data_IF_297578764423
#
_entry.id   IF_297578764423
#
_cell.length_a   1.000
_cell.length_b   1.000
_cell.length_c   1.000
_cell.angle_alpha   90.00
_cell.angle_beta   90.00
_cell.angle_gamma   90.00
#
_symmetry.space_group_name_H-M   'P 1'
#
loop_
_entity.id
_entity.type
_entity.pdbx_description
1 polymer ?
#
# COMPACT_ATOMS: atom_id res chain seq x y z
N UNK A 1 13.44 -11.40 -1.98
CA UNK A 1 14.69 -11.30 -2.27
C UNK A 1 15.20 -11.60 -3.49
N UNK A 2 14.67 -12.32 -4.25
CA UNK A 2 15.40 -12.72 -5.99
C UNK A 2 14.92 -11.26 -6.53
N UNK A 3 13.81 -10.54 -6.81
CA UNK A 3 13.26 -9.58 -7.13
C UNK A 3 14.47 -8.23 -6.99
N UNK A 4 14.76 -8.16 -6.11
CA UNK A 4 15.67 -6.89 -5.17
C UNK A 4 16.98 -7.37 -5.91
N UNK A 5 17.66 -8.67 -6.16
CA UNK A 5 18.28 -9.42 -6.38
C UNK A 5 19.07 -9.03 -8.11
N UNK A 6 17.77 -9.09 -8.45
CA UNK A 6 18.05 -9.10 -10.18
C UNK A 6 17.67 -7.71 -10.76
N UNK A 7 17.51 -6.83 -10.14
CA UNK A 7 16.52 -5.55 -10.00
C UNK A 7 17.91 -4.62 -9.79
N UNK A 8 18.75 -4.63 -9.02
CA UNK A 8 19.45 -3.89 -8.05
C UNK A 8 18.58 -2.95 -6.75
N UNK A 9 19.25 -3.02 -5.75
CA UNK A 9 18.69 -2.19 -5.00
C UNK A 9 18.84 -1.06 -5.21
N UNK A 10 20.00 -0.17 -5.28
CA UNK A 10 20.17 1.30 -5.86
C UNK A 10 19.38 1.53 -6.99
N UNK A 11 19.25 1.09 -8.06
CA UNK A 11 18.40 1.00 -9.23
C UNK A 11 16.73 1.25 -8.87
N UNK A 12 16.21 0.29 -7.98
CA UNK A 12 15.09 0.65 -7.33
C UNK A 12 14.52 1.76 -6.50
N UNK A 13 15.91 2.26 -6.26
CA UNK A 13 15.86 3.61 -4.87
C UNK A 13 16.06 4.53 -5.75
N UNK A 14 16.47 4.66 -7.17
CA UNK A 14 16.77 5.79 -7.96
C UNK A 14 15.07 6.22 -8.39
N UNK A 15 14.27 5.01 -8.56
CA UNK A 15 13.51 4.90 -9.45
C UNK A 15 12.39 5.51 -8.48
N UNK A 16 12.33 4.95 -7.70
CA UNK A 16 11.36 5.60 -6.07
C UNK A 16 11.45 7.04 -5.81
N UNK A 17 12.97 7.54 -6.12
CA UNK A 17 12.87 8.79 -5.55
C UNK A 17 13.46 9.78 -7.15
N UNK A 18 12.51 9.26 -8.03
CA UNK A 18 13.11 10.10 -9.28
C UNK A 18 11.60 10.77 -9.09
N UNK A 19 12.11 11.84 -10.11
CA UNK A 19 10.89 12.94 -10.68
C UNK A 19 9.70 12.40 -10.94
N UNK A 20 9.62 11.29 -11.40
CA UNK A 20 8.22 11.09 -12.22
C UNK A 20 7.76 10.43 -11.21
N UNK A 21 8.17 9.98 -10.37
CA UNK A 21 7.11 9.42 -9.19
C UNK A 21 7.23 9.89 -8.06
N UNK A 22 8.18 10.56 -7.29
CA UNK A 22 8.37 11.28 -5.94
C UNK A 22 7.45 9.92 -5.25
N UNK A 23 8.34 8.31 -4.92
CA UNK A 23 8.03 8.08 -4.26
C UNK A 23 9.06 7.72 -2.90
N UNK A 24 10.01 8.26 -3.19
CA UNK A 24 10.52 8.68 -1.64
C UNK A 24 10.50 10.02 -1.70
N UNK A 25 10.39 10.69 -1.35
CA UNK A 25 10.77 12.51 -1.11
C UNK A 25 10.83 13.24 0.17
N UNK A 26 11.91 13.30 0.29
CA UNK A 26 12.41 14.65 1.78
C UNK A 26 11.50 15.15 2.24
N UNK A 27 11.07 16.17 1.00
CA UNK A 27 9.60 17.55 1.56
C UNK A 27 8.29 16.53 2.46
N UNK A 28 8.01 15.10 1.98
CA UNK A 28 7.21 14.47 2.83
C UNK A 28 7.23 13.23 3.42
N UNK A 29 8.58 13.32 4.40
CA UNK A 29 9.01 12.68 5.34
C UNK A 29 9.54 11.56 5.20
N UNK A 30 10.57 11.23 3.55
CA UNK A 30 10.80 10.34 3.26
C UNK A 30 9.69 9.34 2.06
N UNK A 31 9.40 7.84 2.51
CA UNK A 31 8.85 7.32 1.67
C UNK A 31 9.06 5.57 1.31
N UNK A 32 9.28 5.14 0.44
CA UNK A 32 9.40 3.53 -0.03
C UNK A 32 10.73 3.60 0.00
N UNK A 33 11.50 2.90 0.63
CA UNK A 33 12.80 2.62 0.37
C UNK A 33 13.06 1.17 0.74
N UNK A 34 13.97 0.53 -0.34
CA UNK A 34 14.54 -0.48 -0.35
C UNK A 34 16.08 -0.67 0.27
N UNK A 35 16.16 -0.97 1.25
CA UNK A 35 17.57 -1.17 2.00
C UNK A 35 18.54 -2.21 1.95
N UNK A 36 17.86 -3.26 1.84
CA UNK A 36 18.84 -4.72 1.21
C UNK A 36 17.80 -5.87 0.74
N UNK A 37 19.14 -7.05 0.24
CA UNK A 37 17.84 -7.93 0.40
C UNK A 37 17.80 -8.86 1.56
N UNK A 38 16.74 -9.95 1.59
CA UNK A 38 15.74 -10.40 2.76
C UNK A 38 17.04 -11.67 3.08
N UNK A 39 18.38 -11.66 2.65
CA UNK A 39 19.52 -12.96 3.27
C UNK A 39 20.08 -12.46 3.92
N UNK A 40 20.92 -13.54 4.40
CA UNK A 40 21.57 -13.23 5.91
C UNK A 40 23.19 -12.60 5.16
N UNK A 41 23.58 -11.95 6.09
CA UNK A 41 24.89 -11.15 5.60
C UNK A 41 25.32 -10.33 4.44
N UNK A 42 23.89 -10.04 3.55
CA UNK A 42 23.71 -8.41 2.94
C UNK A 42 23.89 -7.36 3.38
N UNK A 43 25.20 -6.46 2.76
CA UNK A 43 25.18 -5.52 3.48
C UNK A 43 24.00 -4.22 3.18
N UNK A 44 23.52 -3.59 4.27
CA UNK A 44 22.55 -2.46 4.46
C UNK A 44 23.01 -1.02 3.57
N UNK A 45 21.79 -0.62 2.42
CA UNK A 45 21.76 0.87 2.34
C UNK A 45 20.38 1.29 2.78
N UNK A 46 20.73 2.30 4.23
CA UNK A 46 19.95 2.46 5.33
C UNK A 46 18.98 3.75 4.45
N UNK A 47 17.83 3.93 4.69
CA UNK A 47 17.08 5.25 4.53
C UNK A 47 17.58 6.07 4.85
N UNK A 48 17.71 7.28 4.03
CA UNK A 48 19.03 8.42 4.75
C UNK A 48 18.31 9.48 5.52
N UNK A 49 16.86 9.46 5.69
CA UNK A 49 16.16 10.26 6.52
C UNK A 49 16.18 9.57 8.17
N UNK A 50 15.69 8.48 8.00
CA UNK A 50 15.34 7.72 9.20
C UNK A 50 16.06 6.29 9.67
N UNK A 51 17.29 5.95 9.01
CA UNK A 51 18.00 5.53 9.19
C UNK A 51 17.20 3.61 8.96
N UNK A 52 16.83 3.60 8.48
CA UNK A 52 15.60 2.03 8.16
C UNK A 52 16.07 1.08 7.37
N UNK A 53 16.35 0.40 6.92
CA UNK A 53 16.41 -1.16 6.23
C UNK A 53 15.65 -1.39 5.58
N UNK A 54 14.06 -0.79 5.34
CA UNK A 54 13.11 -0.91 5.10
C UNK A 54 12.29 0.29 5.23
N UNK A 55 11.62 1.37 4.12
CA UNK A 55 10.70 2.60 4.86
C UNK A 55 9.64 2.23 3.75
N UNK A 56 8.62 2.95 4.60
CA UNK A 56 7.58 3.40 3.86
C UNK A 56 6.80 4.52 4.98
N UNK A 57 6.04 5.39 4.04
CA UNK A 57 5.16 6.14 4.48
C UNK A 57 3.91 5.91 4.03
N UNK A 58 2.65 6.34 4.81
CA UNK A 58 1.40 6.18 4.23
C UNK A 58 0.89 6.82 3.23
N UNK A 59 1.70 8.16 3.31
CA UNK A 59 1.24 9.22 2.00
C UNK A 59 1.76 8.64 0.64
N UNK A 60 3.01 8.00 0.94
CA UNK A 60 3.82 7.89 -0.40
C UNK A 60 3.55 6.15 -0.80
N UNK A 61 2.41 5.57 -0.15
CA UNK A 61 2.24 4.25 -0.09
C UNK A 61 1.08 4.55 -1.16
N UNK A 62 0.19 5.82 -0.89
CA UNK A 62 -0.99 5.92 -0.83
C UNK A 62 -1.30 6.67 -2.50
N UNK A 63 0.57 7.65 -2.85
CA UNK A 63 0.53 7.95 -4.04
C UNK A 63 0.89 6.94 -4.91
N UNK A 64 1.84 5.53 -4.74
CA UNK A 64 2.10 4.28 -5.59
C UNK A 64 0.58 3.76 -5.51
N UNK A 65 -0.47 3.71 -4.67
CA UNK A 65 -1.68 3.28 -5.66
C UNK A 65 -2.27 3.93 -6.34
N UNK A 66 -2.50 5.35 -6.05
CA UNK A 66 -2.76 6.51 -6.79
C UNK A 66 -2.50 6.43 -8.09
N UNK A 67 -1.36 6.65 -8.54
CA UNK A 67 0.07 6.29 -10.02
C UNK A 67 -0.94 4.72 -10.58
N UNK A 68 -1.33 4.29 -10.15
CA UNK A 68 -1.49 2.88 -10.80
C UNK A 68 -3.10 2.38 -11.31
N UNK A 69 -3.56 3.21 -9.84
CA UNK A 69 -5.17 2.99 -10.27
C UNK A 69 -5.53 4.19 -11.99
N UNK A 70 -4.51 5.48 -11.88
CA UNK A 70 -4.66 6.09 -12.78
C UNK A 70 -3.85 5.78 -14.03
N UNK A 71 -3.69 4.91 -14.30
CA UNK A 71 -2.46 4.20 -15.35
C UNK A 71 -1.06 5.18 -15.41
N UNK A 72 -0.76 5.90 -14.38
CA UNK A 72 0.48 6.59 -14.28
C UNK A 72 1.70 6.32 -14.14
N UNK A 73 1.55 4.76 -13.06
CA UNK A 73 2.57 3.88 -12.77
C UNK A 73 3.04 2.81 -14.32
N UNK A 74 4.40 3.12 -14.62
CA UNK A 74 4.97 2.92 -15.96
C UNK A 74 4.44 3.01 -17.40
N UNK A 75 3.74 2.62 -17.46
CA UNK A 75 2.19 2.79 -18.27
C UNK A 75 0.63 2.24 -18.40
N UNK A 76 -0.07 2.98 -18.95
CA UNK A 76 -2.22 2.26 -18.72
C UNK A 76 -2.07 1.21 -18.71
N UNK A 77 -1.38 0.07 -19.54
CA UNK A 77 -1.30 -0.82 -19.79
C UNK A 77 -0.59 -1.88 -18.42
N UNK A 78 0.64 -1.69 -18.19
CA UNK A 78 1.59 -2.71 -16.94
C UNK A 78 0.57 -1.61 -16.10
N UNK A 79 0.16 -1.05 -15.70
CA UNK A 79 -0.33 -0.41 -14.34
C UNK A 79 -1.98 -1.26 -14.75
N UNK A 80 -2.38 -1.68 -15.28
CA UNK A 80 -3.62 -2.47 -15.18
C UNK A 80 -3.43 -4.09 -15.15
N UNK A 81 -2.40 -4.27 -15.53
CA UNK A 81 -1.60 -5.77 -15.06
C UNK A 81 -1.21 -5.80 -13.94
N UNK A 82 -0.54 -4.68 -13.36
CA UNK A 82 0.04 -4.55 -11.70
C UNK A 82 -1.04 -4.66 -11.32
N UNK A 83 -2.43 -3.86 -10.76
CA UNK A 83 -3.63 -3.83 -10.39
C UNK A 83 -4.15 -5.38 -10.65
N UNK A 84 -4.04 -6.08 -11.63
CA UNK A 84 -4.94 -7.84 -11.80
C UNK A 84 -3.90 -8.16 -10.56
N UNK A 85 -2.49 -8.26 -10.77
CA UNK A 85 -1.87 -9.10 -9.64
C UNK A 85 -2.13 -8.78 -8.28
N UNK A 86 -2.79 -7.82 -7.83
CA UNK A 86 -2.88 -7.25 -6.52
C UNK A 86 -4.45 -7.48 -6.05
N UNK A 87 -5.19 -8.27 -6.73
CA UNK A 87 -6.59 -8.35 -6.57
C UNK A 87 -6.24 -9.91 -6.08
N UNK A 88 -7.78 -10.27 -5.83
CA UNK A 88 -8.00 -11.92 -5.28
C UNK A 88 -7.07 -12.47 -3.92
N UNK A 89 -7.00 -11.30 -2.90
CA UNK A 89 -5.60 -11.64 -2.07
C UNK A 89 -5.90 -13.22 -1.60
N UNK A 90 -4.88 -14.32 -1.49
CA UNK A 90 -4.98 -15.21 -0.87
C UNK A 90 -4.84 -15.28 0.74
N UNK A 91 -3.85 -14.05 1.43
CA UNK A 91 -4.17 -13.72 2.62
C UNK A 91 -5.72 -13.10 3.33
N UNK A 92 -6.67 -13.44 4.16
CA UNK A 92 -7.97 -12.53 4.73
C UNK A 92 -7.61 -12.51 5.46
N UNK A 93 -6.95 -11.31 5.95
CA UNK A 93 -6.44 -10.62 7.38
C UNK A 93 -6.92 -9.34 6.87
N UNK A 94 -6.67 -8.37 8.25
CA UNK A 94 -6.90 -7.27 7.74
C UNK A 94 -7.22 -6.38 7.20
N UNK A 95 -7.05 -5.25 5.99
CA UNK A 95 -8.47 -5.16 5.54
C UNK A 95 -9.33 -5.99 4.67
N UNK A 96 -8.49 -7.02 3.94
CA UNK A 96 -9.63 -8.51 2.90
C UNK A 96 -10.64 -8.45 4.29
N UNK A 97 -10.13 -8.92 5.72
CA UNK A 97 -11.26 -9.30 6.69
C UNK A 97 -12.13 -8.18 7.13
N UNK A 98 -11.70 -7.20 7.70
CA UNK A 98 -12.38 -5.98 7.50
C UNK A 98 -14.20 -6.07 6.28
N UNK A 99 -13.38 -5.94 4.86
CA UNK A 99 -14.21 -5.72 3.85
C UNK A 99 -15.30 -6.99 3.71
N UNK A 100 -14.59 -8.19 3.90
CA UNK A 100 -15.32 -9.75 4.16
C UNK A 100 -16.38 -9.78 4.80
N UNK A 101 -16.43 -8.82 6.31
CA UNK A 101 -17.42 -8.79 7.14
C UNK A 101 -18.33 -7.95 7.23
N UNK A 102 -18.19 -6.53 6.12
CA UNK A 102 -19.24 -5.31 6.32
C UNK A 102 -19.28 -5.48 4.92
N UNK A 103 -18.71 -5.89 4.10
CA UNK A 103 -19.04 -5.39 2.21
C UNK A 103 -18.41 -6.54 1.29
N UNK A 104 -18.79 -7.59 1.86
CA UNK A 104 -18.37 -8.70 0.68
C UNK A 104 -17.97 -8.93 -1.06
N UNK A 105 -19.01 -7.87 -1.23
CA UNK A 105 -19.18 -7.22 -2.79
C UNK A 105 -18.15 -6.27 -2.83
N UNK A 106 -17.31 -5.65 -2.16
CA UNK A 106 -16.03 -4.97 -2.60
C UNK A 106 -15.23 -5.62 -3.11
N UNK A 107 -14.63 -4.98 -3.78
CA UNK A 107 -13.31 -5.71 -4.97
C UNK A 107 -12.13 -5.40 -4.19
N UNK A 108 -10.72 -5.85 -4.10
CA UNK A 108 -9.75 -5.09 -3.19
C UNK A 108 -8.62 -5.06 -4.14
N UNK A 109 -7.69 -4.55 -4.27
CA UNK A 109 -6.59 -4.66 -4.74
C UNK A 109 -5.32 -4.64 -3.44
N UNK A 110 -4.87 -5.52 -3.08
CA UNK A 110 -3.78 -5.58 -1.85
C UNK A 110 -2.41 -6.03 -1.72
N UNK A 111 -1.64 -5.26 -1.32
CA UNK A 111 -0.82 -5.80 -0.15
C UNK A 111 -0.55 -5.75 1.15
N UNK A 112 -0.39 -6.45 1.72
CA UNK A 112 -0.19 -5.96 3.31
C UNK A 112 1.48 -6.48 3.66
N UNK A 113 1.73 -6.47 4.77
CA UNK A 113 2.84 -6.82 5.65
C UNK A 113 2.65 -6.55 6.99
N UNK A 114 3.25 -7.89 7.27
CA UNK A 114 3.59 -7.77 9.27
C UNK A 114 5.17 -8.70 9.82
N UNK A 115 5.28 -7.30 10.17
CA UNK A 115 6.74 -7.56 11.52
C UNK A 115 6.76 -7.81 12.41
N UNK A 116 6.51 -8.73 13.63
CA UNK A 116 6.70 -8.60 15.32
C UNK A 116 5.09 -8.07 15.12
N UNK A 117 5.11 -6.67 16.12
CA UNK A 117 3.99 -5.99 16.04
C UNK A 117 4.11 -4.77 14.99
N UNK A 118 4.77 -4.75 14.14
CA UNK A 118 4.33 -4.01 12.88
C UNK A 118 3.66 -4.67 11.95
N UNK A 119 2.43 -3.87 11.83
CA UNK A 119 1.37 -4.24 10.71
C UNK A 119 0.59 -3.16 9.72
N UNK A 120 1.26 -3.81 8.47
CA UNK A 120 1.01 -2.49 7.31
C UNK A 120 -0.35 -3.45 6.34
N UNK A 121 -1.05 -2.50 5.88
CA UNK A 121 -2.15 -2.69 4.51
C UNK A 121 -2.37 -1.84 4.00
N UNK A 122 -2.27 -2.08 2.70
CA UNK A 122 -2.42 -1.09 1.48
C UNK A 122 -3.34 -1.17 0.62
N UNK A 123 -4.71 -0.60 -0.14
CA UNK A 123 -5.42 -1.38 -0.87
C UNK A 123 -5.78 0.10 -1.86
N UNK A 124 -6.48 -0.57 -3.26
CA UNK A 124 -7.16 0.28 -3.98
C UNK A 124 -8.84 -0.28 -3.50
N UNK A 125 -9.76 -0.18 -3.28
CA UNK A 125 -11.12 -0.36 -3.13
C UNK A 125 -11.77 0.12 -4.18
N UNK A 126 -12.43 -1.05 -4.53
CA UNK A 126 -13.82 -0.53 -5.55
C UNK A 126 -15.19 -1.17 -4.99
N UNK A 127 -15.91 -0.14 -4.77
CA UNK A 127 -17.43 -0.62 -3.83
C UNK A 127 -18.44 0.53 -4.15
N UNK A 128 -19.18 -0.17 -4.75
CA UNK A 128 -20.52 0.63 -4.91
C UNK A 128 -20.56 1.65 -6.08
N UNK A 129 -19.92 1.66 -6.78
CA UNK A 129 -19.53 2.93 -8.06
C UNK A 129 -18.52 3.83 -7.73
N UNK A 130 -17.79 3.23 -6.16
CA UNK A 130 -16.70 3.90 -5.35
C UNK A 130 -15.44 3.61 -5.75
N UNK A 131 -14.35 4.34 -6.03
CA UNK A 131 -12.65 3.91 -6.06
C UNK A 131 -11.86 4.66 -5.18
N UNK A 132 -11.21 3.95 -3.85
CA UNK A 132 -10.53 4.78 -2.74
C UNK A 132 -9.96 3.58 -2.60
N UNK A 133 -8.72 4.54 -2.03
CA UNK A 133 -6.95 4.15 -1.70
C UNK A 133 -7.20 4.38 0.17
N UNK A 134 -7.29 3.36 0.65
CA UNK A 134 -6.36 2.99 1.88
C UNK A 134 -5.35 2.41 2.40
N UNK A 135 -4.19 3.22 3.36
CA UNK A 135 -3.19 2.58 3.75
C UNK A 135 -3.08 2.86 4.99
N UNK A 136 -2.86 2.20 6.10
CA UNK A 136 -2.61 1.97 7.37
C UNK A 136 -1.26 0.95 7.58
N UNK A 137 -1.00 2.15 8.41
CA UNK A 137 0.56 1.37 9.03
C UNK A 137 0.53 1.34 10.58
N UNK A 138 0.70 0.18 11.38
CA UNK A 138 0.39 0.41 12.97
C UNK A 138 1.20 -0.07 13.29
N UNK A 139 2.04 0.01 14.64
CA UNK A 139 3.34 -0.56 15.52
C UNK A 139 1.95 -1.26 16.88
N UNK A 140 1.91 -2.08 16.71
CA UNK A 140 0.80 -2.51 18.22
C UNK A 140 0.74 -3.96 18.32
N UNK A 141 0.27 -4.94 19.31
CA UNK A 141 0.51 -6.31 19.42
C UNK A 141 -1.07 -6.71 18.93
N UNK A 142 -2.17 -5.54 18.49
CA UNK A 142 -3.31 -5.75 17.84
C UNK A 142 -3.51 -4.86 17.06
N UNK A 143 -2.42 -4.31 16.55
CA UNK A 143 -2.47 -3.69 14.80
C UNK A 143 -3.29 -4.36 13.95
N UNK A 144 -3.18 -5.87 13.98
CA UNK A 144 -3.76 -6.40 12.87
C UNK A 144 -5.43 -6.17 12.82
N UNK A 145 -5.99 -6.40 14.29
CA UNK A 145 -7.32 -5.92 14.80
C UNK A 145 -8.00 -4.35 14.33
N UNK A 146 -7.09 -3.75 14.74
CA UNK A 146 -6.98 -2.00 14.03
C UNK A 146 -7.20 -2.11 12.83
N UNK A 147 -6.49 -2.60 11.50
CA UNK A 147 -6.59 -2.38 10.59
C UNK A 147 -7.59 -2.74 10.34
N UNK A 148 -8.50 -4.06 10.67
CA UNK A 148 -9.40 -4.78 10.31
C UNK A 148 -10.96 -3.52 10.80
N UNK A 149 -10.65 -2.95 11.54
CA UNK A 149 -12.29 -1.90 11.66
C UNK A 149 -11.99 -0.78 10.97
N UNK A 150 -10.86 -0.39 11.08
CA UNK A 150 -10.44 0.50 10.19
C UNK A 150 -11.32 0.76 8.74
N UNK A 151 -10.44 0.36 8.05
CA UNK A 151 -11.04 -0.67 6.65
C UNK A 151 -12.67 -0.48 6.25
N UNK A 152 -13.65 -1.02 7.53
CA UNK A 152 -14.66 -1.45 7.70
C UNK A 152 -15.50 -0.35 8.14
N UNK A 153 -15.28 0.39 8.95
CA UNK A 153 -15.39 1.62 9.15
C UNK A 153 -15.28 3.03 8.18
N UNK A 154 -14.09 2.69 7.14
CA UNK A 154 -13.67 3.47 6.13
C UNK A 154 -14.62 3.33 5.28
N UNK A 155 -15.07 2.45 4.72
CA UNK A 155 -16.01 1.61 3.77
C UNK A 155 -17.42 2.25 3.61
N UNK A 156 -17.75 2.08 5.08
CA UNK A 156 -19.41 2.83 5.86
C UNK A 156 -19.14 4.26 5.37
N UNK A 157 -18.38 5.10 5.87
CA UNK A 157 -17.99 6.32 5.81
C UNK A 157 -17.97 6.78 4.38
N UNK A 158 -17.65 6.37 3.14
CA UNK A 158 -16.99 6.53 2.10
C UNK A 158 -18.69 6.08 1.37
N UNK A 159 -18.99 5.03 1.44
CA UNK A 159 -20.62 4.62 1.09
C UNK A 159 -21.62 5.59 1.84
N UNK A 160 -21.87 6.15 3.12
CA UNK A 160 -22.83 6.81 3.73
C UNK A 160 -22.54 8.77 3.00
N UNK A 161 -21.32 8.94 2.71
CA UNK A 161 -21.03 10.13 1.86
C UNK A 161 -21.97 10.57 0.39
N UNK A 162 -21.97 9.04 -0.03
CA UNK A 162 -22.55 8.92 -1.39
C UNK A 162 -23.99 9.36 -1.25
N UNK A 163 -24.99 8.55 -0.17
CA UNK A 163 -26.41 8.77 0.26
C UNK A 163 -26.61 10.26 0.44
N UNK A 164 -25.79 11.66 1.23
CA UNK A 164 -26.16 12.57 1.20
C UNK A 164 -25.85 13.72 -0.05
N UNK A 165 -24.60 12.99 -0.98
CA UNK A 165 -24.53 13.88 -2.31
C UNK A 165 -25.52 13.30 -3.19
N UNK A 166 -26.03 12.98 -3.45
CA UNK A 166 -26.93 12.22 -4.00
C UNK A 166 -28.49 12.62 -3.73
N UNK A 167 -28.71 12.99 -2.88
CA UNK A 167 -30.02 13.55 -1.85
C UNK A 167 -31.10 12.66 -1.92
N UNK A 168 -30.63 11.47 -1.13
CA UNK A 168 -31.32 10.63 -0.68
C UNK A 168 -31.62 10.50 0.49
#
# INVERSE_FOLDING_TARGET
>A
TELIHRVGRDYINKLLASPKYRLYDERYNGGLWVGKEYARGVAYKRDPLHNLSHGATAFQTARFYYLLETGQLVSPALSREMKAMLGNPGIKHKFVKGLMDTSPEAQIYRKSGSWRDWHADSAIVEHAGRTYVAVALAKSPVGGTWLKNLIAELDTIILELLLKTVGL
#
